data_IF_966118577637
#
_entry.id   IF_966118577637
#
_cell.length_a   1.000
_cell.length_b   1.000
_cell.length_c   1.000
_cell.angle_alpha   90.00
_cell.angle_beta   90.00
_cell.angle_gamma   90.00
#
_symmetry.space_group_name_H-M   'P 1'
#
loop_
_entity.id
_entity.type
_entity.pdbx_description
1 polymer ?
#
# COMPACT_ATOMS: atom_id res chain seq x y z
N UNK A 1 44.87 0.43 20.58
CA UNK A 1 43.17 0.00 19.88
C UNK A 1 41.76 0.52 19.97
N UNK A 2 41.89 1.89 19.53
CA UNK A 2 40.77 2.48 19.38
C UNK A 2 40.11 2.36 18.24
N UNK A 3 40.91 2.42 16.98
CA UNK A 3 40.71 2.93 15.67
C UNK A 3 40.29 1.81 14.75
N UNK A 4 40.04 -0.04 15.15
CA UNK A 4 39.09 -0.60 14.97
C UNK A 4 38.12 -0.46 15.60
N UNK A 5 37.82 -0.18 16.99
CA UNK A 5 36.09 0.00 17.21
C UNK A 5 35.45 1.34 16.55
N UNK A 6 36.59 2.08 16.05
CA UNK A 6 35.54 3.24 15.48
C UNK A 6 35.34 2.54 14.03
N UNK A 7 35.58 1.77 13.53
CA UNK A 7 35.27 1.12 12.09
C UNK A 7 34.16 0.09 12.05
N UNK A 8 34.37 -0.64 13.30
CA UNK A 8 32.98 -1.34 13.58
C UNK A 8 31.88 -0.54 13.60
N UNK A 9 31.70 0.45 14.36
CA UNK A 9 30.72 1.61 14.89
C UNK A 9 30.13 2.10 13.15
N UNK A 10 31.67 2.25 12.60
CA UNK A 10 30.71 2.67 10.96
C UNK A 10 30.00 1.96 10.59
N UNK A 11 30.21 0.82 10.20
CA UNK A 11 29.98 -0.73 10.18
C UNK A 11 28.16 -1.10 9.99
N UNK A 12 28.24 -0.82 11.31
CA UNK A 12 26.88 -0.90 12.37
C UNK A 12 25.75 0.15 11.56
N UNK A 13 26.05 1.32 11.75
CA UNK A 13 25.28 2.18 11.28
C UNK A 13 25.31 2.36 9.55
N UNK A 14 25.88 1.79 8.81
CA UNK A 14 25.61 1.92 7.46
C UNK A 14 24.21 0.87 7.15
N UNK A 15 24.16 0.07 8.22
CA UNK A 15 23.45 -1.40 7.78
C UNK A 15 21.56 -0.75 8.09
N UNK A 16 21.70 0.39 8.93
CA UNK A 16 20.40 1.18 9.11
C UNK A 16 20.00 1.66 8.30
N UNK A 17 20.48 2.01 7.42
CA UNK A 17 19.97 2.69 6.03
C UNK A 17 19.06 1.85 4.80
N UNK A 18 18.95 0.37 5.59
CA UNK A 18 18.73 -0.20 4.58
C UNK A 18 17.41 -0.87 4.72
N UNK A 19 16.90 -0.60 6.00
CA UNK A 19 15.42 -0.93 6.02
C UNK A 19 14.34 -0.14 5.29
N UNK A 20 14.14 -0.39 4.42
CA UNK A 20 13.41 -0.07 3.27
C UNK A 20 11.77 -1.05 3.26
N UNK A 21 11.13 0.12 4.56
CA UNK A 21 10.01 0.21 4.45
C UNK A 21 8.98 0.24 3.27
N UNK A 22 8.44 -0.81 2.94
CA UNK A 22 7.50 -0.77 1.77
C UNK A 22 5.91 -0.07 2.12
N UNK A 23 5.27 0.17 1.43
CA UNK A 23 3.64 0.78 1.54
C UNK A 23 2.86 -0.62 1.97
N UNK A 24 2.18 -0.39 2.69
CA UNK A 24 1.16 -1.27 2.94
C UNK A 24 -0.30 -1.02 3.15
N UNK A 25 -1.08 -1.77 2.17
CA UNK A 25 -2.53 -1.28 2.68
C UNK A 25 -3.23 -2.89 2.71
N UNK A 26 -3.88 -3.21 4.01
CA UNK A 26 -4.48 -4.05 4.14
C UNK A 26 -5.94 -4.71 3.75
N UNK A 27 -6.84 -5.39 3.08
CA UNK A 27 -7.86 -5.19 2.71
C UNK A 27 -8.54 -6.76 3.30
N UNK A 28 -9.93 -6.42 4.22
CA UNK A 28 -10.67 -7.65 5.02
C UNK A 28 -11.43 -7.51 3.80
N UNK A 29 -12.53 -8.71 4.31
CA UNK A 29 -13.94 -9.60 4.02
C UNK A 29 -14.65 -8.79 5.18
N UNK A 30 -15.77 -8.97 4.45
CA UNK A 30 -17.01 -9.17 5.91
C UNK A 30 -16.86 -9.94 6.79
N UNK A 31 -16.96 -11.16 7.14
CA UNK A 31 -16.61 -11.49 8.41
C UNK A 31 -15.15 -12.17 9.04
N UNK A 32 -14.35 -11.02 8.81
CA UNK A 32 -12.63 -10.55 8.64
C UNK A 32 -12.24 -12.18 8.70
N UNK A 33 -12.86 -13.35 7.92
CA UNK A 33 -11.92 -14.61 7.47
C UNK A 33 -10.54 -14.47 6.56
N UNK A 34 -11.01 -13.79 5.54
CA UNK A 34 -9.73 -13.42 4.54
C UNK A 34 -9.22 -12.55 5.15
N UNK A 35 -8.40 -11.84 4.54
CA UNK A 35 -7.25 -10.72 4.72
C UNK A 35 -6.09 -10.60 3.64
N UNK A 36 -5.89 -9.73 3.08
CA UNK A 36 -4.76 -9.51 2.27
C UNK A 36 -4.06 -8.29 2.29
N UNK A 37 -3.02 -8.23 1.98
CA UNK A 37 -1.82 -7.66 2.25
C UNK A 37 -1.56 -7.10 1.16
N UNK A 38 -1.46 -5.58 0.18
CA UNK A 38 -1.20 -5.17 -0.77
C UNK A 38 0.54 -4.15 -0.33
N UNK A 39 1.28 -4.53 -1.06
CA UNK A 39 2.68 -3.92 -0.82
C UNK A 39 3.06 -2.78 -2.33
N UNK A 40 3.64 -1.94 -2.34
CA UNK A 40 4.09 -0.98 -2.94
C UNK A 40 5.13 -0.38 -2.76
N UNK A 41 6.37 -0.94 -3.27
CA UNK A 41 8.05 -0.33 -3.33
C UNK A 41 7.97 1.28 -2.58
N UNK A 42 8.99 1.26 -1.39
CA UNK A 42 9.08 2.81 -1.02
C UNK A 42 9.95 3.44 -2.36
N UNK A 43 9.47 4.87 -2.57
CA UNK A 43 9.27 5.62 -3.69
C UNK A 43 8.29 5.19 -4.68
N UNK A 44 7.57 4.16 -4.63
CA UNK A 44 6.50 4.08 -5.85
C UNK A 44 4.93 4.66 -5.26
N UNK A 45 4.31 4.52 -6.01
CA UNK A 45 2.46 4.68 -5.94
C UNK A 45 2.72 3.50 -6.15
N UNK A 46 1.79 2.61 -6.58
CA UNK A 46 0.80 1.38 -6.82
C UNK A 46 -0.61 1.93 -6.73
N UNK A 47 -1.06 1.19 -8.13
CA UNK A 47 -2.73 1.04 -8.50
C UNK A 47 -2.85 -0.68 -8.14
N UNK A 48 -4.07 -0.61 -7.52
CA UNK A 48 -4.48 -2.20 -7.05
C UNK A 48 -6.09 -1.93 -7.44
N UNK A 49 -6.50 -3.10 -8.70
CA UNK A 49 -8.18 -2.87 -9.11
C UNK A 49 -8.72 -4.20 -7.80
N UNK A 50 -9.41 -3.58 -6.94
CA UNK A 50 -10.44 -4.60 -5.99
C UNK A 50 -11.91 -4.78 -6.41
N UNK A 51 -12.12 -4.33 -7.82
CA UNK A 51 -13.66 -4.54 -8.35
C UNK A 51 -13.79 -6.20 -8.07
N UNK A 52 -13.33 -7.21 -8.16
CA UNK A 52 -13.43 -8.75 -7.87
C UNK A 52 -12.96 -9.03 -6.50
N UNK A 53 -12.63 -7.97 -5.46
CA UNK A 53 -12.39 -8.81 -4.16
C UNK A 53 -13.32 -8.35 -3.18
N UNK A 54 -13.89 -8.67 -2.67
CA UNK A 54 -15.00 -8.35 -1.37
C UNK A 54 -14.05 -7.65 -0.67
N UNK A 55 -14.51 -6.18 -0.19
CA UNK A 55 -13.87 -5.12 0.38
C UNK A 55 -14.51 -4.28 1.58
N UNK A 56 -14.70 -5.02 2.66
CA UNK A 56 -15.27 -4.94 3.69
C UNK A 56 -14.63 -3.64 4.60
N UNK A 57 -13.07 -3.44 4.72
CA UNK A 57 -12.56 -2.95 5.79
C UNK A 57 -11.02 -2.40 4.38
N UNK A 58 -10.86 -1.38 4.72
CA UNK A 58 -9.38 -1.35 4.34
C UNK A 58 -8.32 -0.54 5.54
N UNK A 59 -6.93 -1.04 5.44
CA UNK A 59 -6.47 -0.53 6.46
C UNK A 59 -5.01 0.44 5.66
N UNK A 60 -5.01 1.59 6.07
CA UNK A 60 -4.57 2.09 5.18
C UNK A 60 -3.50 3.34 6.12
N UNK A 61 -3.39 2.72 7.01
CA UNK A 61 -2.01 3.57 8.00
C UNK A 61 -1.03 3.52 7.89
N UNK A 62 -0.51 2.26 6.77
CA UNK A 62 1.15 2.01 6.51
C UNK A 62 0.85 2.18 5.09
N UNK A 63 0.15 2.85 4.41
CA UNK A 63 -0.19 3.48 2.99
C UNK A 63 0.48 4.12 2.61
N UNK A 64 1.11 5.15 3.60
CA UNK A 64 1.59 6.63 2.96
C UNK A 64 0.09 7.05 2.65
N UNK A 65 0.43 7.61 0.87
CA UNK A 65 -1.06 8.55 0.82
C UNK A 65 -2.03 7.84 0.08
N UNK A 66 -2.77 7.02 0.67
CA UNK A 66 -4.01 6.16 -0.24
C UNK A 66 -5.19 7.03 -0.53
N UNK A 67 -5.30 6.71 -1.60
CA UNK A 67 -6.80 6.84 -2.28
C UNK A 67 -7.77 5.88 -2.70
N UNK A 68 -8.80 5.82 -2.51
CA UNK A 68 -9.99 4.98 -2.38
C UNK A 68 -10.90 5.48 -3.54
N UNK A 69 -11.31 4.83 -4.98
CA UNK A 69 -11.30 4.73 -6.25
C UNK A 69 -12.93 4.02 -6.46
N UNK A 70 -14.38 4.67 -6.56
CA UNK A 70 -15.47 3.21 -6.92
C UNK A 70 -14.95 3.09 -8.23
N UNK A 71 -14.34 3.74 -8.63
CA UNK A 71 -13.83 3.04 -10.51
C UNK A 71 -12.57 1.86 -10.14
N UNK A 72 -11.92 1.36 -11.21
CA UNK A 72 -11.30 -0.10 -11.08
C UNK A 72 -9.87 0.26 -11.26
N UNK A 73 -9.66 1.35 -12.44
CA UNK A 73 -8.23 2.35 -12.78
C UNK A 73 -7.66 3.18 -12.29
N UNK A 74 -8.08 3.46 -10.58
CA UNK A 74 -7.65 4.61 -9.70
C UNK A 74 -7.49 5.77 -10.77
N UNK A 75 -8.60 6.18 -11.37
CA UNK A 75 -8.71 7.22 -12.12
C UNK A 75 -9.68 7.50 -11.69
N UNK A 76 -10.08 9.49 -11.66
CA UNK A 76 -11.74 10.63 -11.23
C UNK A 76 -11.24 10.82 -9.66
N UNK A 77 -12.72 10.60 -9.42
CA UNK A 77 -12.70 11.51 -8.06
C UNK A 77 -12.37 10.26 -6.77
N UNK A 78 -11.83 10.89 -5.82
CA UNK A 78 -11.50 9.66 -4.78
C UNK A 78 -11.66 10.21 -3.20
N UNK A 79 -12.13 9.19 -2.48
CA UNK A 79 -11.55 9.30 -0.85
C UNK A 79 -10.67 9.01 -0.55
N UNK A 80 -9.97 10.10 0.55
CA UNK A 80 -8.59 10.11 1.21
C UNK A 80 -9.19 8.53 1.64
N UNK A 81 -8.09 7.40 1.63
CA UNK A 81 -8.20 6.80 2.95
C UNK A 81 -6.34 6.35 3.65
N UNK A 82 -5.77 7.95 3.66
CA UNK A 82 -4.83 7.71 4.15
C UNK A 82 -4.77 7.78 6.18
N UNK A 83 -3.54 7.03 6.37
CA UNK A 83 -3.55 6.82 7.79
C UNK A 83 -4.74 6.95 8.74
N UNK A 84 -5.73 5.81 7.79
CA UNK A 84 -6.93 5.55 8.78
C UNK A 84 -7.10 4.03 8.72
N UNK A 85 -8.15 3.47 9.20
CA UNK A 85 -9.18 2.20 8.52
C UNK A 85 -10.69 3.06 8.06
N UNK A 86 -10.58 2.72 6.73
CA UNK A 86 -12.09 2.92 6.37
C UNK A 86 -12.58 1.82 6.34
N UNK A 87 -14.14 1.59 7.13
CA UNK A 87 -15.29 0.68 6.86
C UNK A 87 -16.00 0.42 5.92
N UNK A 88 -16.81 -0.49 5.96
CA UNK A 88 -17.95 0.03 4.76
C UNK A 88 -17.22 -0.23 3.67
N UNK A 89 -16.38 -0.73 3.27
CA UNK A 89 -15.74 0.07 1.91
C UNK A 89 -16.05 -0.96 0.65
N UNK A 90 -16.90 -2.01 0.62
CA UNK A 90 -17.64 -2.70 -0.11
C UNK A 90 -17.78 -1.65 -1.46
N UNK A 91 -17.94 -0.52 -1.53
CA UNK A 91 -17.90 0.67 -2.78
C UNK A 91 -16.55 0.80 -3.36
N UNK A 92 -15.70 0.66 -3.22
CA UNK A 92 -13.99 0.78 -3.26
C UNK A 92 -13.66 -0.83 -3.98
N UNK A 93 -13.49 0.03 -5.52
CA UNK A 93 -13.36 -0.86 -6.99
C UNK A 93 -11.65 -0.46 -7.34
N UNK A 94 -10.77 0.28 -6.81
CA UNK A 94 -9.23 0.19 -6.97
C UNK A 94 -8.68 1.34 -5.75
N UNK A 95 -7.67 0.93 -5.27
CA UNK A 95 -7.08 1.51 -4.28
C UNK A 95 -5.32 2.19 -4.68
N UNK A 96 -5.44 3.29 -4.84
CA UNK A 96 -3.68 3.75 -5.05
C UNK A 96 -3.48 3.51 -4.05
N UNK A 97 -1.91 3.82 -3.77
CA UNK A 97 -1.32 4.16 -2.33
C UNK A 97 0.26 4.10 -2.87
N UNK A 98 1.04 4.71 -1.29
CA UNK A 98 2.51 4.96 -2.13
C UNK A 98 2.73 6.47 -1.84
N UNK A 99 3.67 6.49 -2.78
CA UNK A 99 4.19 8.41 -2.27
C UNK A 99 3.01 9.21 -2.86
N UNK A 100 3.00 10.62 -2.26
CA UNK A 100 2.11 11.74 -3.04
C UNK A 100 2.57 11.86 -3.84
N UNK A 101 1.76 13.05 -4.91
CA UNK A 101 1.58 13.62 -5.88
C UNK A 101 2.61 12.61 -7.06
N UNK A 102 2.47 11.68 -7.35
CA UNK A 102 3.40 10.83 -7.97
C UNK A 102 1.97 9.67 -8.91
N UNK A 103 2.01 9.66 -10.61
CA UNK A 103 1.46 8.46 -10.58
C UNK A 103 1.19 7.38 -10.48
N UNK A 104 0.29 6.58 -10.53
CA UNK A 104 0.72 4.69 -10.37
C UNK A 104 1.47 4.55 -11.52
N UNK A 105 2.63 3.57 -10.81
CA UNK A 105 3.57 3.08 -11.79
C UNK A 105 3.12 1.45 -12.51
N UNK A 106 2.09 1.31 -11.54
CA UNK A 106 1.60 -0.46 -11.61
C UNK A 106 0.05 -0.49 -11.55
N UNK A 107 -0.52 -1.61 -11.95
CA UNK A 107 -1.75 -1.95 -11.90
C UNK A 107 -2.88 -0.72 -12.41
N UNK A 108 -4.22 -1.29 -12.45
CA UNK A 108 -5.51 -0.99 -12.38
C UNK A 108 -5.57 -1.36 -14.02
N UNK A 109 -7.51 -1.23 -14.40
CA UNK A 109 -7.70 -1.38 -15.66
C UNK A 109 -8.06 -3.08 -15.71
N UNK A 110 -7.03 -3.07 -16.88
CA UNK A 110 -7.48 -4.86 -17.47
C UNK A 110 -6.43 -5.68 -16.57
N UNK A 111 -5.71 -4.61 -15.21
CA UNK A 111 -5.20 -5.95 -14.02
C UNK A 111 -5.71 -6.60 -13.01
N UNK A 112 -7.55 -6.23 -13.64
CA UNK A 112 -8.47 -6.35 -12.11
C UNK A 112 -8.92 -8.05 -11.98
N UNK A 113 -7.90 -9.24 -13.21
CA UNK A 113 -7.83 -10.82 -12.87
C UNK A 113 -6.76 -10.79 -11.97
N UNK A 114 -5.90 -9.88 -11.73
CA UNK A 114 -4.57 -10.25 -10.44
C UNK A 114 -4.96 -10.42 -9.47
N UNK A 115 -6.40 -9.92 -8.46
CA UNK A 115 -6.88 -9.81 -7.85
C UNK A 115 -8.07 -10.05 -6.40
N UNK A 116 -8.66 -11.11 -7.56
CA UNK A 116 -9.74 -11.75 -7.07
C UNK A 116 -9.51 -12.60 -5.75
N UNK A 117 -10.09 -12.66 -4.24
CA UNK A 117 -10.19 -13.66 -3.51
C UNK A 117 -11.33 -14.26 -3.27
#
# INVERSE_FOLDING_TARGET
MNKSLLALLALCLAQLVFAQNNWYVTIRNNDNSKYRHLAAPRGYRFCYCLSKTQTATIDGRIGGNVKLFSRSDCKGSFSDGSDKITNNAQWVNSVSFGVANMDSEFGGGDQCNQYAV
#
